data_IF_927278431672
#
_entry.id   IF_927278431672
#
_cell.length_a   1.000
_cell.length_b   1.000
_cell.length_c   1.000
_cell.angle_alpha   90.00
_cell.angle_beta   90.00
_cell.angle_gamma   90.00
#
_symmetry.space_group_name_H-M   'P 1'
#
loop_
_entity.id
_entity.type
_entity.pdbx_description
1 polymer ?
#
# COMPACT_ATOMS: atom_id res chain seq x y z
N UNK A 1 -8.18 -6.14 -2.20
CA UNK A 1 -7.78 -4.53 -1.98
C UNK A 1 -7.88 -3.34 -3.17
N UNK A 2 -9.63 -2.89 -2.90
CA UNK A 2 -9.46 -2.04 -3.81
C UNK A 2 -8.88 -1.26 -4.54
N UNK A 3 -8.58 -1.25 -5.71
CA UNK A 3 -7.21 -0.04 -6.21
C UNK A 3 -7.41 1.16 -6.50
N UNK A 4 -8.30 2.05 -5.16
CA UNK A 4 -8.88 3.17 -4.86
C UNK A 4 -7.99 3.67 -4.35
N UNK A 5 -6.84 2.88 -3.65
CA UNK A 5 -5.86 3.69 -2.95
C UNK A 5 -4.65 4.00 -3.74
N UNK A 6 -4.47 2.83 -4.60
CA UNK A 6 -3.19 3.39 -5.40
C UNK A 6 -3.93 4.20 -6.00
N UNK A 7 -5.26 4.03 -6.86
CA UNK A 7 -5.36 5.59 -7.79
C UNK A 7 -5.71 6.76 -7.29
N UNK A 8 -5.45 6.90 -5.56
CA UNK A 8 -5.51 8.24 -4.67
C UNK A 8 -4.25 8.80 -5.11
N UNK A 9 -3.36 7.33 -4.32
CA UNK A 9 -1.63 7.90 -4.46
C UNK A 9 -1.35 7.97 -5.73
N UNK A 10 -1.83 7.39 -7.20
CA UNK A 10 -0.96 7.64 -8.36
C UNK A 10 -1.47 9.33 -8.61
N UNK A 11 -2.37 9.78 -7.89
CA UNK A 11 -3.39 11.16 -8.44
C UNK A 11 -2.65 12.19 -7.71
N UNK A 12 -2.48 11.87 -6.30
CA UNK A 12 -1.73 12.58 -5.70
C UNK A 12 -0.29 13.50 -6.04
N UNK A 13 0.41 11.95 -6.64
CA UNK A 13 1.50 12.00 -7.44
C UNK A 13 2.24 12.49 -8.56
N UNK A 14 1.47 12.81 -9.03
CA UNK A 14 0.52 13.45 -10.74
C UNK A 14 0.28 14.91 -10.52
N UNK A 15 -0.09 15.18 -9.33
CA UNK A 15 -0.27 16.88 -8.61
C UNK A 15 0.55 17.19 -8.58
N UNK A 16 2.04 16.79 -7.96
CA UNK A 16 2.69 16.91 -7.90
C UNK A 16 4.24 17.19 -8.75
N UNK A 17 3.68 16.28 -9.89
CA UNK A 17 4.51 16.27 -11.50
C UNK A 17 5.93 15.32 -11.05
N UNK A 18 5.51 14.78 -9.75
CA UNK A 18 6.80 13.49 -9.57
C UNK A 18 6.22 12.49 -10.57
N UNK A 19 7.67 11.71 -10.84
CA UNK A 19 7.59 10.54 -11.60
C UNK A 19 7.64 9.60 -10.83
N UNK A 20 7.23 8.50 -10.49
CA UNK A 20 7.13 7.23 -9.86
C UNK A 20 8.91 6.94 -8.91
N UNK A 21 9.78 7.26 -10.05
CA UNK A 21 11.12 7.51 -9.47
C UNK A 21 11.65 8.44 -8.44
N UNK A 22 11.38 9.57 -8.81
CA UNK A 22 11.06 10.32 -7.75
C UNK A 22 10.64 10.51 -6.51
N UNK A 23 9.52 10.05 -6.38
CA UNK A 23 8.77 9.42 -5.37
C UNK A 23 8.96 8.84 -4.62
N UNK A 24 10.03 8.01 -5.17
CA UNK A 24 10.60 6.55 -4.53
C UNK A 24 11.88 7.26 -4.33
N UNK A 25 12.47 8.01 -4.75
CA UNK A 25 13.75 8.91 -4.27
C UNK A 25 13.18 9.58 -2.80
N UNK A 26 12.31 10.60 -2.86
CA UNK A 26 11.98 11.49 -1.71
C UNK A 26 11.53 10.54 -1.05
N UNK A 27 10.74 9.26 -1.02
CA UNK A 27 10.19 8.89 0.32
C UNK A 27 11.51 7.82 1.00
N UNK A 28 12.34 7.06 0.17
CA UNK A 28 13.25 6.45 0.37
C UNK A 28 12.72 5.21 0.12
N UNK A 29 11.68 5.11 -0.46
CA UNK A 29 11.13 3.51 -0.86
C UNK A 29 11.49 2.52 -2.36
N UNK A 30 11.48 1.59 -2.49
CA UNK A 30 11.65 1.10 -3.28
C UNK A 30 11.00 1.41 -4.64
N UNK A 31 11.92 1.75 -5.98
CA UNK A 31 10.23 2.19 -7.15
C UNK A 31 9.58 1.25 -7.38
N UNK A 32 9.81 -0.09 -7.23
CA UNK A 32 9.15 -1.07 -7.91
C UNK A 32 7.75 -1.45 -7.15
N UNK A 33 8.25 -1.27 -5.39
CA UNK A 33 7.05 -1.15 -4.38
C UNK A 33 6.25 -0.24 -4.86
N UNK A 34 6.52 1.15 -4.76
CA UNK A 34 5.90 2.21 -5.56
C UNK A 34 4.94 1.72 -6.56
N UNK A 35 5.46 1.39 -7.44
CA UNK A 35 4.24 0.99 -9.05
C UNK A 35 3.67 -0.03 -8.43
N UNK A 36 3.75 -0.90 -7.46
CA UNK A 36 2.90 -2.09 -7.05
C UNK A 36 1.62 -1.40 -5.79
N UNK A 37 2.04 -0.71 -5.21
CA UNK A 37 0.90 0.48 -4.56
C UNK A 37 0.80 0.96 -5.51
N UNK A 38 0.59 1.93 -6.30
CA UNK A 38 -0.23 2.60 -7.09
C UNK A 38 -1.17 1.74 -8.23
N UNK A 39 -0.49 0.20 -8.26
CA UNK A 39 -1.04 -0.57 -8.82
C UNK A 39 -2.27 -1.19 -8.56
N UNK A 40 -2.21 -0.95 -7.05
CA UNK A 40 -3.55 -1.68 -6.40
C UNK A 40 -2.95 -3.51 -5.91
N UNK A 41 -1.38 -3.80 -6.42
CA UNK A 41 -1.16 -5.11 -6.48
C UNK A 41 -0.37 -5.74 -5.17
N UNK A 42 -0.50 -5.07 -4.28
CA UNK A 42 -0.44 -5.71 -3.28
C UNK A 42 -1.17 -6.68 -2.12
N UNK A 43 -0.61 -7.57 -1.84
CA UNK A 43 -1.41 -9.25 -1.21
C UNK A 43 -1.39 -8.25 -0.22
N UNK A 44 -1.16 -7.41 0.76
CA UNK A 44 -0.91 -7.04 2.02
C UNK A 44 -1.05 -4.71 2.10
N UNK A 45 -1.79 -4.74 3.21
CA UNK A 45 -1.39 -3.14 3.24
C UNK A 45 -0.05 -2.93 3.73
N UNK A 46 0.87 -1.74 3.09
CA UNK A 46 1.79 -1.44 3.09
C UNK A 46 2.17 -1.22 4.48
N UNK A 47 3.08 -1.29 5.26
CA UNK A 47 3.48 -1.17 6.79
C UNK A 47 3.06 0.80 7.30
N UNK A 48 2.98 0.73 7.88
CA UNK A 48 2.18 2.39 8.52
C UNK A 48 3.34 3.44 8.49
N UNK A 49 4.73 2.85 8.34
CA UNK A 49 6.03 3.84 8.02
C UNK A 49 5.94 4.02 6.65
N UNK A 50 5.49 3.27 5.31
CA UNK A 50 5.36 3.38 3.95
C UNK A 50 4.41 4.26 3.76
N UNK A 51 2.88 4.50 4.70
CA UNK A 51 1.99 5.04 4.26
C UNK A 51 2.13 6.57 5.22
N UNK A 52 3.32 6.62 5.99
CA UNK A 52 3.77 7.71 6.62
C UNK A 52 4.65 8.55 6.18
N UNK A 53 5.52 7.92 5.08
CA UNK A 53 6.27 8.41 4.25
C UNK A 53 5.09 8.86 3.07
N UNK A 54 5.02 8.29 2.30
CA UNK A 54 3.79 8.82 1.49
C UNK A 54 2.94 9.92 1.99
N UNK A 55 2.38 9.84 3.07
CA UNK A 55 1.12 10.84 3.23
C UNK A 55 1.97 12.19 3.31
N UNK A 56 3.41 12.46 3.92
CA UNK A 56 4.06 13.43 4.20
C UNK A 56 4.57 13.72 3.09
N UNK A 57 4.89 12.78 1.58
CA UNK A 57 5.58 13.19 0.84
C UNK A 57 4.53 13.80 -0.52
N UNK A 58 3.27 13.42 -0.52
CA UNK A 58 1.94 13.78 -1.14
C UNK A 58 1.10 14.29 -0.87
N UNK A 59 1.28 14.89 0.58
CA UNK A 59 0.25 16.21 1.45
C UNK A 59 -1.27 14.94 1.24
N UNK A 60 -0.95 14.21 1.87
CA UNK A 60 -2.05 12.83 2.02
C UNK A 60 -2.25 13.00 3.60
N UNK A 61 -3.34 12.58 3.87
CA UNK A 61 -4.09 12.33 5.11
C UNK A 61 -3.43 10.63 5.29
N UNK A 62 -2.30 10.85 6.40
CA UNK A 62 -2.23 9.27 6.83
C UNK A 62 -3.44 8.63 7.69
N UNK A 63 -4.39 9.32 8.25
CA UNK A 63 -5.32 8.64 8.58
C UNK A 63 -6.48 7.84 7.89
N UNK A 64 -6.99 8.70 6.66
CA UNK A 64 -7.32 7.99 5.61
C UNK A 64 -6.44 7.43 4.92
N UNK A 65 -5.36 7.53 4.58
CA UNK A 65 -4.51 6.49 3.83
C UNK A 65 -4.51 4.99 4.77
N UNK A 66 -5.08 4.94 6.34
CA UNK A 66 -4.66 3.91 7.25
C UNK A 66 -5.78 3.17 6.88
N UNK A 67 -7.23 4.05 7.02
CA UNK A 67 -8.33 3.48 6.85
C UNK A 67 -8.98 2.90 5.92
N UNK A 68 -8.38 3.39 4.54
CA UNK A 68 -8.59 3.25 3.47
C UNK A 68 -7.66 1.30 3.24
N UNK A 69 -7.01 1.17 3.51
CA UNK A 69 -5.94 -0.15 3.66
C UNK A 69 -6.46 -0.77 4.77
N UNK A 70 -6.63 -0.15 5.98
CA UNK A 70 -7.57 -1.12 6.94
C UNK A 70 -8.87 -2.00 6.93
N UNK A 71 -9.06 -1.75 5.69
CA UNK A 71 -10.77 -2.01 5.27
C UNK A 71 -9.89 -3.79 5.20
N UNK A 72 -9.80 -4.83 5.65
CA UNK A 72 -10.21 -6.37 4.95
C UNK A 72 -11.22 -6.07 4.10
N UNK A 73 -10.42 -6.14 2.68
CA UNK A 73 -11.49 -6.19 1.63
C UNK A 73 -12.13 -8.05 1.59
N UNK A 74 -12.82 -7.42 2.38
CA UNK A 74 -13.19 -9.68 2.85
C UNK A 74 -13.52 -10.43 1.71
N UNK A 75 -12.31 -11.27 2.27
CA UNK A 75 -12.62 -13.14 2.11
C UNK A 75 -11.22 -13.28 2.09
N UNK A 76 -10.79 -13.44 3.47
CA UNK A 76 -9.70 -14.33 3.94
C UNK A 76 -10.53 -15.23 4.52
N UNK A 77 -10.60 -16.62 4.19
CA UNK A 77 -10.84 -17.81 4.24
C UNK A 77 -9.68 -18.79 4.30
N UNK A 78 -8.51 -18.64 5.47
CA UNK A 78 -7.84 -19.46 5.63
C UNK A 78 -8.43 -20.87 5.62
N UNK A 79 -8.28 -21.82 4.51
CA UNK A 79 -8.71 -22.95 4.71
C UNK A 79 -7.57 -23.98 5.12
N UNK A 80 -7.92 -24.02 6.55
CA UNK A 80 -7.88 -25.06 6.83
C UNK A 80 -6.69 -26.21 7.02
N UNK A 81 -5.70 -25.86 6.21
CA UNK A 81 -4.11 -26.27 6.12
C UNK A 81 -3.13 -25.65 7.03
N UNK A 82 -2.93 -25.75 8.02
CA UNK A 82 -1.60 -26.01 8.93
C UNK A 82 -1.97 -26.15 9.98
N UNK A 83 -2.74 -27.52 10.32
CA UNK A 83 -2.58 -28.47 12.05
C UNK A 83 -2.51 -29.34 11.43
N UNK A 84 -1.64 -30.14 10.61
CA UNK A 84 -0.82 -31.36 10.41
C UNK A 84 0.75 -31.48 10.47
N UNK A 85 1.40 -30.20 10.73
CA UNK A 85 3.26 -30.81 10.90
C UNK A 85 3.59 -30.30 12.26
N UNK A 86 2.47 -30.54 13.25
CA UNK A 86 2.72 -30.34 14.97
C UNK A 86 2.00 -31.59 15.71
N UNK A 87 2.36 -32.86 15.29
CA UNK A 87 1.89 -34.19 15.64
C UNK A 87 2.62 -35.18 15.12
N UNK A 88 3.70 -35.66 15.29
CA UNK A 88 4.30 -37.05 14.80
C UNK A 88 5.96 -36.79 14.59
#
# INVERSE_FOLDING_TARGET
MSNEVGLLIRAARKRKKLSQRELARKTGIDFTYVSKIEQGKLAYAPKAAVLAKLAVCLDLDLHELKRLYGQPTTEWTPSTIVLLDYAG
#
